data_IF_072037408460
#
_entry.id   IF_072037408460
#
_cell.length_a   1.000
_cell.length_b   1.000
_cell.length_c   1.000
_cell.angle_alpha   90.00
_cell.angle_beta   90.00
_cell.angle_gamma   90.00
#
_symmetry.space_group_name_H-M   'P 1'
#
loop_
_entity.id
_entity.type
_entity.pdbx_description
1 polymer ?
#
# COMPACT_ATOMS: atom_id res chain seq x y z
N UNK A 1 -0.52 -9.63 -27.54
CA UNK A 1 0.80 -9.52 -26.43
C UNK A 1 -0.03 -11.60 -26.40
N UNK A 2 1.36 -12.66 -26.95
CA UNK A 2 1.10 -13.64 -26.43
C UNK A 2 2.53 -14.05 -24.97
N UNK A 3 1.46 -14.27 -24.24
CA UNK A 3 1.83 -14.33 -22.85
C UNK A 3 2.43 -15.80 -23.02
N UNK A 4 3.51 -16.40 -22.65
CA UNK A 4 4.50 -17.86 -22.20
C UNK A 4 3.25 -18.37 -21.81
N UNK A 5 2.78 -18.16 -20.68
CA UNK A 5 1.96 -18.46 -19.67
C UNK A 5 0.66 -18.12 -19.44
N UNK A 6 -0.66 -18.74 -19.55
CA UNK A 6 -1.91 -18.60 -18.87
C UNK A 6 -2.21 -17.94 -17.36
N UNK A 7 -3.39 -17.30 -17.25
CA UNK A 7 -3.51 -16.61 -15.46
C UNK A 7 -3.89 -18.09 -14.94
N UNK A 8 -4.70 -19.14 -15.22
CA UNK A 8 -4.32 -20.06 -14.44
C UNK A 8 -3.12 -20.87 -13.88
N UNK A 9 -2.42 -20.80 -14.65
CA UNK A 9 -0.94 -21.47 -14.59
C UNK A 9 -0.53 -20.97 -13.54
N UNK A 10 -0.56 -19.48 -13.50
CA UNK A 10 0.64 -18.65 -12.76
C UNK A 10 0.28 -18.13 -11.21
N UNK A 11 -1.76 -18.87 -10.79
CA UNK A 11 -1.72 -19.15 -9.38
C UNK A 11 -1.24 -19.64 -8.81
N UNK A 12 -1.52 -19.95 -7.47
CA UNK A 12 -1.65 -21.02 -6.89
C UNK A 12 -2.66 -21.47 -6.15
N UNK A 13 -2.49 -22.97 -7.00
CA UNK A 13 -2.94 -24.09 -6.81
C UNK A 13 -4.71 -23.97 -8.09
N UNK A 14 -3.95 -24.44 -9.65
CA UNK A 14 -4.68 -23.87 -10.60
C UNK A 14 -6.18 -24.79 -10.57
N UNK A 15 -5.98 -25.53 -10.36
CA UNK A 15 -7.27 -27.18 -10.75
C UNK A 15 -6.75 -27.46 -8.87
N UNK A 16 -8.14 -26.84 -8.08
CA UNK A 16 -8.53 -27.27 -6.89
C UNK A 16 -8.81 -28.74 -6.54
N UNK A 17 -9.69 -29.22 -7.58
CA UNK A 17 -10.44 -30.26 -7.52
C UNK A 17 -8.93 -31.76 -8.23
N UNK A 18 -8.73 -31.63 -9.39
CA UNK A 18 -7.66 -32.44 -9.79
C UNK A 18 -6.36 -32.24 -8.68
N UNK A 19 -5.60 -31.22 -7.78
CA UNK A 19 -4.40 -30.97 -7.33
C UNK A 19 -4.68 -31.23 -5.48
N UNK A 20 -6.02 -31.61 -5.43
CA UNK A 20 -6.58 -31.46 -3.92
C UNK A 20 -6.31 -30.61 -2.99
N UNK A 21 -5.55 -29.53 -3.63
CA UNK A 21 -5.27 -28.26 -2.70
C UNK A 21 -6.23 -27.17 -2.32
N UNK A 22 -6.04 -26.09 -0.85
CA UNK A 22 -6.92 -25.27 -1.00
C UNK A 22 -6.19 -23.95 -1.64
N UNK A 23 -7.17 -23.30 -2.24
CA UNK A 23 -6.66 -21.68 -2.61
C UNK A 23 -6.72 -20.83 -1.34
N UNK A 24 -5.04 -20.13 -0.91
CA UNK A 24 -5.37 -19.20 -0.14
C UNK A 24 -5.58 -18.11 -0.60
N UNK A 25 -6.39 -17.36 0.34
CA UNK A 25 -6.74 -16.31 0.30
C UNK A 25 -5.57 -15.50 -0.10
N UNK A 26 -5.78 -14.11 -1.15
CA UNK A 26 -4.87 -13.35 -1.54
C UNK A 26 -4.62 -12.28 -0.89
N UNK A 27 -5.23 -11.80 0.00
CA UNK A 27 -5.12 -10.25 1.17
C UNK A 27 -6.69 -10.17 1.42
N UNK A 28 -6.64 -9.25 2.37
CA UNK A 28 -7.60 -8.94 3.39
C UNK A 28 -9.29 -8.81 2.78
N UNK A 29 -8.76 -8.46 1.13
CA UNK A 29 -9.96 -8.00 0.95
C UNK A 29 -10.94 -9.44 0.16
N UNK A 30 -9.96 -10.39 0.37
CA UNK A 30 -10.73 -11.89 -0.11
C UNK A 30 -10.79 -11.74 -2.14
N UNK A 31 -10.22 -11.17 -2.79
CA UNK A 31 -10.45 -10.09 -3.74
C UNK A 31 -9.69 -11.50 -4.83
N UNK A 32 -9.86 -12.42 -5.61
CA UNK A 32 -8.84 -12.43 -6.93
C UNK A 32 -8.38 -14.00 -6.14
N UNK A 33 -7.04 -14.29 -6.76
CA UNK A 33 -6.32 -15.69 -6.78
C UNK A 33 -5.20 -15.27 -6.33
N UNK A 34 -4.56 -15.95 -5.29
CA UNK A 34 -3.16 -15.61 -4.84
C UNK A 34 -2.26 -16.06 -5.80
N UNK A 35 -0.88 -15.41 -6.34
CA UNK A 35 -0.19 -15.73 -7.29
C UNK A 35 1.05 -16.75 -7.04
N UNK A 36 1.61 -17.69 -7.83
CA UNK A 36 1.92 -18.91 -7.14
C UNK A 36 3.73 -18.24 -8.04
N UNK A 37 4.37 -17.32 -7.16
CA UNK A 37 6.19 -16.79 -7.27
C UNK A 37 7.19 -17.73 -7.61
N UNK A 38 6.73 -18.94 -7.90
CA UNK A 38 7.47 -19.92 -7.49
C UNK A 38 7.49 -20.53 -9.05
N UNK A 39 6.43 -19.86 -9.90
CA UNK A 39 5.99 -20.21 -11.26
C UNK A 39 6.69 -18.89 -12.20
N UNK A 40 7.74 -19.03 -12.37
CA UNK A 40 8.35 -17.94 -13.67
C UNK A 40 7.07 -16.17 -13.90
N UNK A 41 5.67 -17.37 -14.73
CA UNK A 41 4.92 -16.02 -15.40
C UNK A 41 4.38 -15.21 -14.11
N UNK A 42 4.48 -15.91 -12.69
CA UNK A 42 3.86 -14.69 -12.08
C UNK A 42 4.85 -13.27 -11.93
N UNK A 43 6.12 -13.73 -12.08
CA UNK A 43 6.94 -12.17 -11.97
C UNK A 43 6.83 -11.68 -13.57
N UNK A 44 6.32 -12.87 -14.14
CA UNK A 44 6.51 -11.88 -15.96
C UNK A 44 5.08 -10.93 -15.79
N UNK A 45 4.02 -11.49 -15.10
CA UNK A 45 2.39 -11.14 -14.79
C UNK A 45 2.70 -9.57 -14.14
N UNK A 46 3.49 -10.10 -13.16
CA UNK A 46 3.78 -8.18 -12.09
C UNK A 46 4.71 -7.01 -13.41
N UNK A 47 5.74 -7.67 -13.95
CA UNK A 47 6.54 -7.02 -14.70
C UNK A 47 5.38 -6.32 -15.91
N UNK A 48 4.91 -6.87 -16.47
CA UNK A 48 3.52 -6.79 -17.33
C UNK A 48 2.70 -5.53 -16.65
N UNK A 49 2.34 -5.85 -15.85
CA UNK A 49 1.40 -4.81 -14.90
C UNK A 49 2.48 -3.19 -14.73
N UNK A 50 3.30 -3.64 -14.29
CA UNK A 50 3.96 -2.35 -14.43
C UNK A 50 4.69 -1.42 -15.15
N UNK A 51 5.15 -2.40 -16.55
CA UNK A 51 5.32 -1.58 -17.53
C UNK A 51 4.75 -0.99 -17.86
N UNK A 52 3.14 -1.56 -18.29
CA UNK A 52 1.83 -0.93 -18.58
C UNK A 52 1.32 0.45 -17.74
N UNK A 53 1.85 0.49 -16.31
CA UNK A 53 1.50 2.19 -15.35
C UNK A 53 2.33 2.57 -15.79
N UNK A 54 4.21 2.39 -15.78
CA UNK A 54 5.11 3.32 -16.44
C UNK A 54 4.65 4.28 -17.99
N UNK A 55 4.02 3.11 -18.63
CA UNK A 55 3.77 3.40 -20.07
C UNK A 55 2.25 4.19 -20.27
N UNK A 56 1.61 4.86 -18.70
CA UNK A 56 0.20 5.52 -18.76
C UNK A 56 0.97 6.66 -17.89
N UNK A 57 2.02 6.89 -17.70
CA UNK A 57 2.60 7.88 -17.27
C UNK A 57 2.52 7.47 -15.75
N UNK A 58 2.19 6.76 -15.25
CA UNK A 58 1.66 6.27 -13.75
C UNK A 58 3.25 6.89 -12.60
N UNK A 59 2.81 7.21 -11.62
CA UNK A 59 4.12 7.73 -10.72
C UNK A 59 3.75 7.10 -9.06
N UNK A 60 2.87 6.71 -9.28
CA UNK A 60 2.00 6.48 -7.32
C UNK A 60 1.47 4.87 -8.03
N UNK A 61 1.56 4.36 -6.68
CA UNK A 61 0.80 2.96 -6.71
C UNK A 61 0.86 2.86 -5.18
N UNK A 62 -0.88 2.27 -4.99
CA UNK A 62 -1.09 2.00 -3.66
C UNK A 62 -1.47 0.50 -3.87
N UNK A 63 -1.01 -0.24 -3.10
CA UNK A 63 -1.38 -1.74 -2.83
C UNK A 63 -2.21 -1.83 -1.42
N UNK A 64 -3.40 -2.48 -2.00
CA UNK A 64 -4.35 -2.51 -0.65
C UNK A 64 -4.62 -3.96 -0.28
N UNK A 65 -5.53 -4.02 0.90
CA UNK A 65 -5.60 -5.46 1.52
C UNK A 65 -4.28 -6.18 2.08
N UNK A 66 -3.02 -5.15 2.46
CA UNK A 66 -2.09 -6.25 3.00
C UNK A 66 -1.97 -6.34 4.47
N UNK A 67 -0.95 -7.62 3.92
CA UNK A 67 -1.24 -8.56 5.95
C UNK A 67 0.28 -8.74 5.67
N UNK A 68 0.53 -8.38 6.95
CA UNK A 68 0.13 -7.98 8.45
C UNK A 68 -0.60 -6.59 8.13
N UNK A 69 -1.84 -6.48 8.79
CA UNK A 69 -2.50 -5.56 8.75
C UNK A 69 -3.92 -5.24 7.91
N UNK A 70 -4.75 -4.55 7.70
CA UNK A 70 -6.03 -4.32 6.94
C UNK A 70 -6.77 -5.44 7.83
N UNK A 71 -6.88 -4.62 9.45
CA UNK A 71 -7.58 -5.17 10.71
C UNK A 71 -7.72 -7.16 10.78
N UNK A 72 -6.62 -7.55 9.82
CA UNK A 72 -6.74 -9.05 10.07
C UNK A 72 -5.96 -9.42 11.52
N UNK A 73 -6.02 -9.86 12.53
CA UNK A 73 -5.69 -10.59 13.68
C UNK A 73 -3.99 -11.06 13.36
N UNK A 74 -3.16 -11.10 14.37
CA UNK A 74 -1.89 -11.47 14.14
C UNK A 74 -1.84 -12.85 14.29
N UNK A 75 -3.25 -13.96 14.48
CA UNK A 75 -3.13 -15.21 14.98
C UNK A 75 -3.34 -15.71 13.34
N UNK A 76 -4.21 -14.91 11.96
CA UNK A 76 -4.66 -15.06 11.02
C UNK A 76 -3.20 -14.53 9.56
N UNK A 77 -2.76 -14.07 10.26
CA UNK A 77 -1.72 -13.75 9.25
C UNK A 77 -0.92 -14.42 7.98
N UNK A 78 -0.50 -15.86 8.98
CA UNK A 78 -0.41 -16.74 7.73
C UNK A 78 -1.44 -16.96 6.80
N UNK A 79 -2.73 -16.80 6.87
CA UNK A 79 -3.71 -17.07 5.80
C UNK A 79 -3.43 -16.33 4.32
N UNK A 80 -3.18 -14.78 4.53
CA UNK A 80 -2.96 -13.94 3.86
C UNK A 80 -1.50 -13.32 3.52
N UNK A 81 -0.64 -14.11 3.02
CA UNK A 81 0.65 -14.01 2.74
C UNK A 81 1.14 -12.50 1.96
N UNK A 82 0.80 -11.12 1.98
CA UNK A 82 0.87 -10.58 0.99
C UNK A 82 2.53 -9.75 0.95
N UNK A 83 3.31 -10.38 1.75
CA UNK A 83 5.21 -10.53 1.55
C UNK A 83 5.73 -10.26 0.49
N UNK A 84 5.17 -11.56 -0.66
CA UNK A 84 5.63 -11.88 -1.71
C UNK A 84 5.47 -11.23 -3.07
N UNK A 85 4.19 -10.55 -2.22
CA UNK A 85 3.50 -9.22 -3.61
C UNK A 85 4.05 -8.33 -3.22
N UNK A 86 4.46 -7.51 -2.17
CA UNK A 86 5.31 -6.65 -2.23
C UNK A 86 6.47 -6.68 -2.63
N UNK A 87 7.28 -7.99 -2.80
CA UNK A 87 8.77 -8.33 -2.72
C UNK A 87 8.52 -8.33 -4.40
N UNK A 88 7.63 -8.88 -5.12
CA UNK A 88 7.66 -9.04 -6.96
C UNK A 88 7.43 -7.48 -7.74
N UNK A 89 6.28 -6.83 -7.01
CA UNK A 89 5.94 -5.56 -7.17
C UNK A 89 7.41 -4.27 -6.65
N UNK A 90 8.16 -4.62 -5.91
CA UNK A 90 9.37 -3.70 -5.91
C UNK A 90 10.37 -4.18 -6.57
N UNK A 91 10.33 -5.58 -7.12
CA UNK A 91 11.18 -5.96 -7.85
C UNK A 91 11.20 -5.53 -9.17
N UNK A 92 10.16 -5.83 -9.80
CA UNK A 92 9.41 -5.18 -10.53
C UNK A 92 9.26 -3.76 -11.18
N UNK A 93 9.09 -2.74 -10.36
CA UNK A 93 9.34 -1.36 -10.11
C UNK A 93 11.05 -1.01 -10.33
N UNK A 94 11.81 -1.38 -9.86
CA UNK A 94 13.32 -1.30 -9.47
C UNK A 94 13.91 -1.93 -11.01
N UNK A 95 13.68 -2.99 -11.26
CA UNK A 95 14.33 -3.25 -12.33
C UNK A 95 14.12 -2.73 -13.77
N UNK A 96 12.64 -2.37 -14.13
CA UNK A 96 12.20 -1.66 -14.95
C UNK A 96 11.90 -0.31 -15.12
N UNK A 97 12.66 -0.08 -13.89
CA UNK A 97 13.01 1.96 -13.81
C UNK A 97 14.47 1.61 -14.80
N UNK A 98 15.51 1.01 -14.06
CA UNK A 98 16.68 1.01 -14.16
C UNK A 98 16.64 0.63 -15.54
N UNK A 99 16.61 -0.59 -16.59
CA UNK A 99 16.58 -0.98 -17.36
C UNK A 99 16.04 -0.32 -18.53
N UNK A 100 15.15 0.95 -18.28
CA UNK A 100 14.04 0.96 -19.31
C UNK A 100 13.65 2.28 -19.08
N UNK A 101 12.84 2.47 -17.60
CA UNK A 101 11.75 3.94 -17.82
C UNK A 101 12.54 5.00 -17.47
N UNK A 102 13.79 5.46 -16.87
CA UNK A 102 14.96 6.15 -16.18
C UNK A 102 15.57 6.73 -17.81
N UNK A 103 15.56 5.98 -18.57
CA UNK A 103 16.43 6.65 -19.83
C UNK A 103 15.31 7.61 -20.42
N UNK A 104 14.13 7.05 -20.69
CA UNK A 104 12.68 7.33 -20.92
C UNK A 104 12.34 8.97 -20.33
N UNK A 105 13.16 9.49 -19.24
CA UNK A 105 12.92 10.42 -18.53
C UNK A 105 11.47 10.07 -17.39
N UNK A 106 11.01 9.17 -16.92
CA UNK A 106 10.09 8.43 -15.67
C UNK A 106 10.93 8.38 -14.66
N UNK A 107 10.25 8.88 -13.48
CA UNK A 107 11.05 8.43 -12.42
C UNK A 107 10.06 7.37 -11.55
N UNK A 108 10.81 7.08 -10.91
CA UNK A 108 10.35 5.51 -10.17
C UNK A 108 8.91 5.60 -9.97
N UNK A 109 8.31 4.80 -10.25
CA UNK A 109 7.17 4.79 -9.54
C UNK A 109 6.95 4.64 -7.82
N UNK A 110 6.65 5.71 -6.91
CA UNK A 110 6.15 5.42 -5.59
C UNK A 110 5.65 4.24 -5.06
N UNK A 111 5.74 3.47 -4.57
CA UNK A 111 5.14 2.39 -3.91
C UNK A 111 4.38 2.37 -2.61
N UNK A 112 3.01 2.81 -2.29
CA UNK A 112 2.73 2.55 -1.01
C UNK A 112 1.63 1.52 -0.58
N UNK A 113 2.00 1.24 0.61
CA UNK A 113 1.24 -0.23 1.22
C UNK A 113 0.05 0.48 2.24
N UNK A 114 -1.54 -0.06 2.02
CA UNK A 114 -2.46 -0.18 3.09
C UNK A 114 -2.81 -1.08 3.23
N UNK A 115 -3.92 -1.21 4.46
CA UNK A 115 -3.97 -0.37 5.11
C UNK A 115 -3.77 -0.69 6.87
N UNK A 116 -4.30 0.04 7.97
CA UNK A 116 -3.54 -0.55 9.41
C UNK A 116 -2.43 -1.37 9.57
N UNK A 117 -1.28 -0.97 9.05
CA UNK A 117 -0.07 -1.49 9.47
C UNK A 117 0.42 -1.60 10.67
N UNK A 118 0.79 -2.77 11.49
CA UNK A 118 1.29 -3.16 12.49
C UNK A 118 2.87 -2.62 12.39
N UNK A 119 3.63 -1.90 13.33
CA UNK A 119 4.68 -2.09 14.15
C UNK A 119 5.63 -3.05 13.74
N UNK A 120 5.14 -4.55 14.22
CA UNK A 120 5.39 -5.90 14.04
C UNK A 120 6.11 -6.37 12.20
N UNK A 121 5.27 -5.37 11.20
CA UNK A 121 5.65 -5.43 9.76
C UNK A 121 6.23 -3.98 9.58
N UNK A 122 7.18 -3.44 10.15
CA UNK A 122 7.89 -2.05 9.47
C UNK A 122 9.06 -2.39 9.07
N UNK A 123 9.99 -3.66 9.30
CA UNK A 123 10.82 -4.30 8.80
C UNK A 123 10.71 -4.58 7.14
N UNK A 124 9.30 -5.49 7.28
CA UNK A 124 9.00 -5.59 5.87
C UNK A 124 8.45 -5.04 4.79
N UNK A 125 7.86 -3.55 5.28
CA UNK A 125 7.70 -2.32 4.97
C UNK A 125 8.67 -1.29 4.73
N UNK A 126 9.89 -1.80 5.64
CA UNK A 126 10.97 -0.67 5.23
C UNK A 126 11.59 -1.38 3.75
N UNK A 127 12.08 -2.37 3.20
CA UNK A 127 12.56 -3.52 2.64
C UNK A 127 11.63 -3.21 1.06
N UNK A 128 10.26 -2.62 0.96
CA UNK A 128 9.71 -2.95 0.26
C UNK A 128 8.84 -1.81 -0.31
N UNK A 129 8.34 -0.94 0.56
CA UNK A 129 7.37 -0.02 0.03
C UNK A 129 8.10 1.69 0.89
N UNK A 130 7.59 2.41 -0.18
CA UNK A 130 8.27 3.83 0.24
C UNK A 130 7.52 4.35 1.48
N UNK A 131 6.30 4.55 1.51
CA UNK A 131 5.01 4.81 2.15
C UNK A 131 3.88 3.44 2.37
N UNK A 132 3.63 3.52 4.00
CA UNK A 132 2.32 2.22 4.39
C UNK A 132 1.75 3.19 5.30
N UNK A 133 0.34 3.00 4.81
CA UNK A 133 -0.97 4.01 5.83
C UNK A 133 -0.75 2.63 7.30
N UNK A 134 -0.91 3.29 8.31
CA UNK A 134 -0.08 2.93 9.51
C UNK A 134 -1.91 2.97 10.20
N UNK A 135 -3.30 3.45 9.79
CA UNK A 135 -4.39 3.46 10.51
C UNK A 135 -5.22 3.11 9.54
N UNK A 136 -6.28 2.68 10.42
CA UNK A 136 -7.29 2.34 8.94
C UNK A 136 -8.05 4.23 8.13
N UNK A 137 -8.81 3.78 7.16
CA UNK A 137 -9.76 4.71 6.67
C UNK A 137 -10.21 5.95 8.16
N UNK A 138 -9.56 7.44 7.28
CA UNK A 138 -10.10 8.14 7.99
C UNK A 138 -11.67 8.57 7.69
N UNK A 139 -12.24 7.42 6.44
CA UNK A 139 -13.50 8.60 6.72
C UNK A 139 -14.65 7.60 7.55
N UNK A 140 -15.65 8.87 7.65
CA UNK A 140 -16.99 8.29 8.14
C UNK A 140 -17.41 7.08 8.28
N UNK A 141 -17.77 6.99 6.74
CA UNK A 141 -18.55 5.90 5.93
C UNK A 141 -19.90 6.65 6.49
N UNK A 142 -20.30 7.26 6.46
CA UNK A 142 -21.68 8.39 6.97
C UNK A 142 -22.30 8.80 5.61
N UNK A 143 -23.25 8.49 4.95
CA UNK A 143 -24.15 10.03 4.61
C UNK A 143 -24.37 11.34 4.76
N UNK A 144 -23.77 11.32 5.71
CA UNK A 144 -24.15 12.90 6.15
C UNK A 144 -22.62 13.84 7.15
N UNK A 145 -21.62 12.80 7.02
CA UNK A 145 -20.43 13.07 7.44
C UNK A 145 -19.16 12.35 6.33
N UNK A 146 -18.58 13.07 6.22
CA UNK A 146 -17.24 12.68 5.61
C UNK A 146 -15.84 11.95 6.47
N UNK A 147 -15.92 12.97 7.30
CA UNK A 147 -14.75 12.56 9.04
C UNK A 147 -15.09 12.89 10.22
N UNK A 148 -14.39 12.77 11.01
CA UNK A 148 -14.70 13.04 12.37
C UNK A 148 -13.68 13.66 13.04
N UNK A 149 -12.97 14.48 13.76
CA UNK A 149 -12.28 15.03 14.68
C UNK A 149 -11.14 14.07 15.07
N UNK A 150 -12.21 13.17 15.90
CA UNK A 150 -11.87 12.00 16.51
C UNK A 150 -11.07 11.07 15.71
N UNK A 151 -11.55 10.58 14.24
CA UNK A 151 -10.65 9.74 13.67
C UNK A 151 -9.70 10.52 13.19
N UNK A 152 -9.56 11.71 12.81
CA UNK A 152 -8.21 12.27 13.04
C UNK A 152 -7.17 12.39 13.95
N UNK A 153 -7.63 12.62 15.22
CA UNK A 153 -7.07 12.24 16.30
C UNK A 153 -6.25 10.87 17.03
N UNK A 154 -7.53 10.31 16.15
CA UNK A 154 -6.91 8.20 16.02
C UNK A 154 -5.86 7.85 15.24
N UNK A 155 -5.76 8.57 14.10
CA UNK A 155 -5.08 8.37 13.22
C UNK A 155 -3.38 8.99 13.57
N UNK A 156 -3.82 10.11 14.00
CA UNK A 156 -1.97 10.54 14.83
C UNK A 156 -1.66 9.86 15.61
N UNK A 157 -2.65 9.89 16.85
CA UNK A 157 -1.98 9.46 17.69
C UNK A 157 -1.12 7.52 17.36
N UNK A 158 -2.05 7.00 16.43
CA UNK A 158 -1.21 5.46 15.66
C UNK A 158 0.33 5.87 14.41
N UNK A 159 -0.05 7.08 14.15
CA UNK A 159 1.37 7.41 13.38
C UNK A 159 2.25 7.80 14.41
N UNK A 160 1.88 8.81 16.00
CA UNK A 160 3.05 8.78 16.91
C UNK A 160 3.83 7.27 17.21
N UNK A 161 2.84 6.52 17.13
CA UNK A 161 3.48 4.91 17.91
C UNK A 161 4.55 4.41 16.80
N UNK A 162 4.36 5.08 15.99
CA UNK A 162 5.40 4.67 14.49
C UNK A 162 7.11 5.79 14.15
N UNK A 163 6.78 7.05 15.38
CA UNK A 163 7.67 8.11 15.08
C UNK A 163 8.09 8.23 15.88
N UNK A 164 9.24 8.59 15.95
CA UNK A 164 10.14 8.42 17.00
C UNK A 164 11.55 9.98 16.23
N UNK A 165 12.04 10.76 17.09
CA UNK A 165 13.03 11.71 16.46
C UNK A 165 13.80 11.06 15.68
N UNK A 166 13.96 11.99 14.22
CA UNK A 166 14.14 11.49 12.79
C UNK A 166 15.90 10.03 13.44
N UNK A 167 16.72 10.39 14.10
CA UNK A 167 17.68 9.67 14.47
C UNK A 167 16.89 8.28 14.57
N UNK A 168 16.14 8.28 16.09
CA UNK A 168 16.21 6.94 16.71
C UNK A 168 15.10 6.34 15.28
N UNK A 169 14.80 6.90 14.35
CA UNK A 169 13.35 6.72 13.91
C UNK A 169 13.67 5.08 12.73
N UNK A 170 12.95 3.98 13.61
CA UNK A 170 13.12 2.50 13.14
C UNK A 170 13.23 2.15 11.49
N UNK A 171 12.31 2.67 10.90
CA UNK A 171 11.77 2.31 9.86
C UNK A 171 11.93 3.49 8.61
N UNK A 172 12.49 3.62 7.46
CA UNK A 172 12.82 5.13 6.99
C UNK A 172 11.41 5.34 5.64
N UNK A 173 10.53 4.48 5.70
CA UNK A 173 9.45 4.88 4.61
C UNK A 173 8.31 5.78 5.43
N UNK A 174 7.44 6.45 4.75
CA UNK A 174 6.99 7.53 4.77
C UNK A 174 5.71 6.85 5.70
N UNK A 175 5.05 7.53 6.60
CA UNK A 175 3.75 6.91 7.43
C UNK A 175 2.61 7.92 6.70
N UNK A 176 1.85 6.71 6.22
CA UNK A 176 0.25 7.39 5.43
C UNK A 176 -0.79 7.90 6.60
N UNK A 177 -1.28 8.73 7.39
CA UNK A 177 -2.06 8.93 7.96
C UNK A 177 -3.73 8.93 7.22
N UNK A 178 -3.81 8.53 5.89
CA UNK A 178 -4.88 8.80 5.13
C UNK A 178 -4.86 10.22 4.58
N UNK A 179 -6.11 10.22 3.87
CA UNK A 179 -6.48 11.32 3.28
C UNK A 179 -6.72 12.76 4.14
N UNK A 180 -6.64 13.78 3.18
CA UNK A 180 -7.05 15.42 4.55
C UNK A 180 -8.48 15.37 3.32
N UNK A 181 -9.24 15.52 4.38
CA UNK A 181 -10.77 15.42 4.77
C UNK A 181 -11.12 16.92 4.79
N UNK A 182 -10.84 18.17 4.43
CA UNK A 182 -11.23 19.46 4.99
C UNK A 182 -13.01 19.54 4.70
N UNK A 183 -13.55 18.80 5.70
CA UNK A 183 -15.29 18.57 5.48
C UNK A 183 -15.75 19.21 6.73
N UNK A 184 -17.05 18.57 6.96
CA UNK A 184 -17.65 18.75 8.40
C UNK A 184 -17.46 18.75 9.72
N UNK A 185 -16.06 19.48 9.83
CA UNK A 185 -15.42 19.61 10.85
C UNK A 185 -15.75 21.41 10.56
N UNK A 186 -15.08 21.69 12.07
CA UNK A 186 -14.73 23.44 12.28
C UNK A 186 -13.41 23.99 11.45
N UNK A 187 -13.08 24.89 11.56
CA UNK A 187 -12.50 25.58 10.82
C UNK A 187 -11.05 25.50 11.58
N UNK A 188 -11.01 25.30 12.74
CA UNK A 188 -9.87 25.29 13.64
C UNK A 188 -9.07 23.31 13.33
N UNK A 189 -10.20 22.55 13.38
CA UNK A 189 -10.06 21.02 13.14
C UNK A 189 -9.50 20.87 12.37
N UNK A 190 -9.81 21.41 11.09
CA UNK A 190 -9.24 21.41 9.68
C UNK A 190 -8.23 21.86 10.12
N UNK A 191 -7.51 22.99 10.59
CA UNK A 191 -6.31 23.64 10.62
C UNK A 191 -5.81 22.23 11.54
N UNK A 192 -5.77 22.44 12.68
CA UNK A 192 -5.53 21.19 13.11
C UNK A 192 -5.13 19.73 12.66
N UNK A 193 -5.78 19.37 11.67
CA UNK A 193 -5.93 18.34 11.16
C UNK A 193 -4.29 18.20 10.11
N UNK A 194 -4.23 19.68 9.05
CA UNK A 194 -3.22 20.01 8.22
C UNK A 194 -1.83 20.14 8.71
N UNK A 195 -2.21 20.74 9.82
CA UNK A 195 -1.00 20.87 11.09
C UNK A 195 -0.25 19.62 11.36
N UNK A 196 -1.09 18.62 11.94
CA UNK A 196 -0.71 17.21 12.20
C UNK A 196 -0.07 16.49 10.71
N UNK A 197 -0.95 16.30 9.62
CA UNK A 197 -0.20 15.76 8.88
C UNK A 197 1.03 16.47 8.39
N UNK A 198 1.17 17.98 8.26
CA UNK A 198 2.36 18.20 7.38
C UNK A 198 3.75 17.91 8.63
N UNK A 199 3.21 17.44 10.16
CA UNK A 199 4.56 17.74 10.89
C UNK A 199 4.76 15.72 11.29
N UNK A 200 4.17 15.23 10.61
CA UNK A 200 4.68 13.84 10.37
C UNK A 200 4.63 13.46 8.77
N UNK A 201 4.87 14.79 7.59
CA UNK A 201 5.39 14.41 6.31
C UNK A 201 6.93 14.72 6.68
N UNK A 202 8.02 14.07 6.19
CA UNK A 202 9.67 14.60 5.57
C UNK A 202 9.14 16.00 5.63
N UNK A 203 10.17 17.11 5.16
CA UNK A 203 10.52 18.94 4.81
C UNK A 203 10.24 18.22 3.19
N UNK A 204 10.92 17.10 2.48
CA UNK A 204 11.53 16.83 1.24
C UNK A 204 10.88 15.35 0.71
N UNK A 205 9.42 15.03 1.68
CA UNK A 205 8.84 14.47 1.18
C UNK A 205 7.01 14.61 0.86
N UNK A 206 6.72 15.91 0.30
CA UNK A 206 5.36 16.09 0.22
C UNK A 206 4.58 15.46 -0.38
N UNK A 207 4.57 14.58 -0.64
CA UNK A 207 3.88 13.46 -0.75
C UNK A 207 3.05 12.94 0.57
N UNK A 208 2.03 14.41 0.52
CA UNK A 208 0.96 14.28 1.37
C UNK A 208 0.15 12.81 0.15
N UNK A 209 -1.08 12.16 0.87
CA UNK A 209 -1.96 11.70 -0.31
C UNK A 209 -2.86 13.11 -0.58
N UNK A 210 -2.02 14.24 -1.61
CA UNK A 210 -2.71 14.99 -2.26
C UNK A 210 -3.50 14.31 -3.39
N UNK A 211 -3.10 13.12 -3.30
CA UNK A 211 -4.12 11.87 -4.43
C UNK A 211 -5.83 12.29 -4.15
N UNK A 212 -5.92 12.63 -2.69
CA UNK A 212 -7.12 12.76 -1.95
C UNK A 212 -7.04 13.83 -1.23
N UNK A 213 -6.58 14.66 -1.53
CA UNK A 213 -7.61 16.29 -0.74
C UNK A 213 -8.63 16.43 -1.60
N UNK A 214 -10.15 15.67 -0.67
CA UNK A 214 -11.47 15.98 -1.44
C UNK A 214 -12.05 17.17 -0.74
N UNK A 215 -12.44 18.10 -1.63
CA UNK A 215 -12.95 19.33 -0.90
C UNK A 215 -14.74 19.26 -1.48
N UNK A 216 -15.49 19.09 -0.44
CA UNK A 216 -17.03 19.23 -0.51
C UNK A 216 -17.63 20.61 -1.04
#
# INVERSE_FOLDING_TARGET
MDTKYTADQIIQCPDKDALGCNRNTVNAFNAGMALNYSHPGAQMYINSVVDGLYSWGVSYVKLAGIVPGSMVDPPEYWKYNTTADLMAWRKAINELYEQKWQKQGRERIWLGASWKIPTSAGATMDKYVDSFRVEQDIEAYSETQMTTFDRVIRNAKTAALWSSVDPNRKWKGVRDLDSILISDMTLAECKTMVTIWAMFVRPNCFFLSIADIVFA
#
